data_IF_465063487229
#
_entry.id   IF_465063487229
#
_cell.length_a   1.000
_cell.length_b   1.000
_cell.length_c   1.000
_cell.angle_alpha   90.00
_cell.angle_beta   90.00
_cell.angle_gamma   90.00
#
_symmetry.space_group_name_H-M   'P 1'
#
loop_
_entity.id
_entity.type
_entity.pdbx_description
1 polymer ?
#
# COMPACT_ATOMS: atom_id res chain seq x y z
N UNK A 1 31.23 16.23 23.52
CA UNK A 1 30.62 17.21 22.06
C UNK A 1 30.62 16.45 21.08
N UNK A 2 29.71 15.96 20.88
CA UNK A 2 29.36 15.36 19.23
C UNK A 2 29.52 16.24 18.49
N UNK A 3 29.95 16.00 17.18
CA UNK A 3 30.35 16.89 16.28
C UNK A 3 29.40 16.33 15.51
N UNK A 4 27.97 17.29 15.63
CA UNK A 4 26.69 17.18 14.71
C UNK A 4 27.29 17.77 12.97
N UNK A 5 28.33 16.99 12.40
CA UNK A 5 28.08 17.39 10.82
C UNK A 5 26.86 16.73 10.51
N UNK A 6 26.79 18.50 10.00
CA UNK A 6 25.39 19.49 9.40
C UNK A 6 25.37 18.27 8.04
N UNK A 7 24.61 16.81 7.92
CA UNK A 7 24.39 16.65 6.71
C UNK A 7 23.33 17.69 6.05
N UNK A 8 23.70 18.25 4.91
CA UNK A 8 22.51 18.90 4.19
C UNK A 8 21.63 17.93 4.18
N UNK A 9 20.05 18.31 4.42
CA UNK A 9 19.23 17.34 4.53
C UNK A 9 18.97 16.51 3.33
N UNK A 10 19.36 14.97 3.56
CA UNK A 10 19.56 13.82 2.29
C UNK A 10 18.18 13.60 2.81
N UNK A 11 17.03 13.35 1.36
CA UNK A 11 16.28 12.04 1.02
C UNK A 11 17.05 11.20 0.09
N UNK A 12 17.58 9.92 1.17
CA UNK A 12 18.22 8.90 -0.26
C UNK A 12 17.00 8.73 -0.69
N UNK A 13 17.66 8.04 -2.29
CA UNK A 13 16.82 6.93 -2.90
C UNK A 13 17.53 5.94 -3.59
N UNK A 14 17.35 4.89 -3.48
CA UNK A 14 17.60 3.45 -4.69
C UNK A 14 17.57 3.77 -5.81
N UNK A 15 18.85 3.09 -6.88
CA UNK A 15 19.59 3.64 -8.06
C UNK A 15 19.70 1.90 -8.40
N UNK A 16 18.47 1.10 -8.61
CA UNK A 16 18.48 -0.36 -8.56
C UNK A 16 19.36 -0.79 -8.78
N UNK A 17 20.22 -1.05 -7.81
CA UNK A 17 21.15 -1.25 -7.27
C UNK A 17 22.90 -0.81 -8.06
N UNK A 18 22.43 0.22 -8.28
CA UNK A 18 23.82 1.00 -8.95
C UNK A 18 23.94 1.95 -7.13
N UNK A 19 23.64 1.49 -6.41
CA UNK A 19 24.14 2.63 -4.62
C UNK A 19 22.84 3.53 -4.63
N UNK A 20 23.20 4.38 -3.47
CA UNK A 20 22.30 5.30 -3.12
C UNK A 20 22.38 6.90 -3.92
N UNK A 21 21.26 7.48 -4.49
CA UNK A 21 21.21 9.15 -4.48
C UNK A 21 21.07 10.12 -3.37
N UNK A 22 21.44 11.13 -2.94
CA UNK A 22 20.87 12.50 -1.98
C UNK A 22 20.32 13.43 -3.00
N UNK A 23 19.14 13.47 -2.35
CA UNK A 23 18.66 15.12 -3.18
C UNK A 23 17.98 15.66 -1.58
N UNK A 24 17.68 17.15 -1.90
CA UNK A 24 17.09 17.47 -1.06
C UNK A 24 15.58 17.44 -0.47
N UNK A 25 15.13 17.68 0.74
CA UNK A 25 13.76 17.70 0.80
C UNK A 25 12.87 18.18 -0.06
N UNK A 26 13.34 19.67 -0.81
CA UNK A 26 12.60 20.27 -1.62
C UNK A 26 12.56 19.64 -3.21
N UNK A 27 13.66 19.01 -3.53
CA UNK A 27 13.87 18.53 -4.56
C UNK A 27 12.87 17.34 -4.76
N UNK A 28 12.72 16.52 -3.59
CA UNK A 28 11.70 15.27 -3.24
C UNK A 28 10.31 15.67 -3.39
N UNK A 29 10.00 16.62 -2.45
CA UNK A 29 8.74 17.64 -2.48
C UNK A 29 8.32 17.12 -3.58
N UNK A 30 9.01 18.48 -4.71
CA UNK A 30 8.63 18.93 -5.88
C UNK A 30 8.96 17.56 -6.95
N UNK A 31 9.43 17.05 -6.86
CA UNK A 31 9.35 15.62 -7.47
C UNK A 31 7.89 14.93 -7.38
N UNK A 32 7.37 14.45 -5.94
CA UNK A 32 6.28 13.62 -6.14
C UNK A 32 5.26 14.30 -5.54
N UNK A 33 5.13 15.78 -5.71
CA UNK A 33 3.68 16.86 -5.94
C UNK A 33 4.07 16.55 -6.96
N UNK A 34 4.60 16.85 -8.06
CA UNK A 34 4.82 17.01 -9.50
C UNK A 34 3.71 15.51 -10.40
N UNK A 35 4.47 14.65 -9.96
CA UNK A 35 3.71 13.01 -9.97
C UNK A 35 2.36 12.71 -9.21
N UNK A 36 2.15 13.08 -8.37
CA UNK A 36 0.73 13.03 -8.38
C UNK A 36 -0.55 14.42 -8.76
N UNK A 37 0.49 15.46 -8.64
CA UNK A 37 -0.30 16.52 -9.96
C UNK A 37 -0.82 15.66 -10.98
N UNK A 38 0.30 15.44 -11.88
CA UNK A 38 0.15 14.75 -13.22
C UNK A 38 -0.89 13.32 -13.26
N UNK A 39 -0.74 12.69 -12.10
CA UNK A 39 -1.63 11.37 -12.02
C UNK A 39 -2.82 11.34 -11.34
N UNK A 40 -3.18 12.36 -10.88
CA UNK A 40 -4.31 12.53 -9.71
C UNK A 40 -5.33 12.03 -10.18
N UNK A 41 -6.89 11.25 -9.49
CA UNK A 41 -7.89 10.94 -9.94
C UNK A 41 -8.98 11.96 -10.48
N UNK A 42 -9.49 11.89 -11.58
CA UNK A 42 -10.51 12.49 -12.19
C UNK A 42 -11.24 13.06 -11.16
N UNK A 43 -11.84 12.15 -10.27
CA UNK A 43 -12.92 12.86 -9.19
C UNK A 43 -12.20 14.04 -8.38
N UNK A 44 -10.80 14.12 -8.45
CA UNK A 44 -9.78 14.77 -7.57
C UNK A 44 -9.46 16.47 -8.47
N UNK A 45 -9.62 16.26 -9.68
CA UNK A 45 -9.44 17.67 -10.34
C UNK A 45 -9.95 19.04 -9.49
N UNK A 46 -11.74 18.78 -9.71
CA UNK A 46 -12.21 19.89 -9.40
C UNK A 46 -11.61 20.24 -7.14
N UNK A 47 -10.70 19.62 -6.78
CA UNK A 47 -10.81 20.26 -5.85
C UNK A 47 -8.44 19.86 -5.60
N UNK A 48 -8.33 20.20 -6.45
CA UNK A 48 -6.61 19.95 -6.74
C UNK A 48 -5.89 21.47 -6.07
N UNK A 49 -6.73 22.35 -6.06
CA UNK A 49 -6.11 24.00 -5.09
C UNK A 49 -5.81 23.27 -3.76
N UNK A 50 -7.42 22.92 -3.22
CA UNK A 50 -7.40 22.37 -1.73
C UNK A 50 -6.58 21.26 -1.62
N UNK A 51 -6.42 20.29 -2.16
CA UNK A 51 -5.49 19.20 -2.06
C UNK A 51 -4.00 19.38 -2.09
N UNK A 52 -3.42 20.63 -2.79
CA UNK A 52 -2.11 20.69 -3.04
C UNK A 52 -1.18 21.98 -2.86
N UNK A 53 -2.55 22.79 -2.21
CA UNK A 53 -1.85 23.89 -1.32
C UNK A 53 -1.17 23.53 0.21
N UNK A 54 -2.63 23.15 0.58
CA UNK A 54 -2.14 22.96 2.24
C UNK A 54 -3.09 21.93 2.90
N UNK A 55 -3.66 20.93 1.99
CA UNK A 55 -4.73 20.01 2.08
C UNK A 55 -3.75 18.44 2.06
N UNK A 56 -4.25 17.69 2.36
CA UNK A 56 -4.10 16.01 2.25
C UNK A 56 -2.80 15.60 1.28
N UNK A 57 -3.20 15.94 0.24
CA UNK A 57 -2.21 16.11 -0.79
C UNK A 57 -0.50 16.43 -0.17
N UNK A 58 -0.71 17.92 0.11
CA UNK A 58 0.37 18.47 0.32
C UNK A 58 1.22 17.91 1.75
N UNK A 59 0.06 17.91 2.37
CA UNK A 59 0.54 16.87 4.17
C UNK A 59 0.92 16.01 3.95
N UNK A 60 0.44 15.04 3.15
CA UNK A 60 1.07 13.65 2.84
C UNK A 60 2.04 13.61 2.02
N UNK A 61 2.73 14.64 1.02
CA UNK A 61 4.07 14.49 0.28
C UNK A 61 5.03 14.86 1.36
N UNK A 62 5.23 16.00 2.15
CA UNK A 62 5.52 16.13 3.46
C UNK A 62 6.38 15.30 4.26
N UNK A 63 4.81 14.64 4.86
CA UNK A 63 5.16 13.75 5.94
C UNK A 63 5.81 12.14 4.80
N UNK A 64 5.47 11.97 3.95
CA UNK A 64 6.16 10.75 3.66
C UNK A 64 7.84 11.00 3.12
N UNK A 65 8.04 12.59 2.35
CA UNK A 65 9.74 12.75 2.35
C UNK A 65 10.30 12.69 3.70
N UNK A 66 9.34 13.26 4.48
CA UNK A 66 10.06 13.08 6.30
C UNK A 66 10.84 11.81 6.46
N UNK A 67 9.52 10.43 6.69
CA UNK A 67 9.86 9.24 6.52
C UNK A 67 10.75 8.71 5.65
N UNK A 68 10.53 9.03 4.33
CA UNK A 68 11.43 8.93 3.62
C UNK A 68 13.49 8.91 4.16
N UNK A 69 13.65 10.19 4.75
CA UNK A 69 14.49 10.27 5.46
C UNK A 69 15.42 10.14 6.58
N UNK A 70 14.09 9.72 7.36
CA UNK A 70 13.73 8.74 8.89
C UNK A 70 14.21 7.55 9.03
N UNK A 71 13.38 6.89 7.83
CA UNK A 71 13.94 4.98 8.55
C UNK A 71 14.55 4.69 7.12
N UNK A 72 15.64 3.10 8.16
CA UNK A 72 16.49 3.01 7.44
C UNK A 72 16.51 1.94 6.09
N UNK A 73 15.52 1.26 6.18
CA UNK A 73 14.85 0.77 4.66
C UNK A 73 14.63 1.82 3.82
N UNK A 74 14.38 3.20 4.57
CA UNK A 74 13.58 3.72 2.83
C UNK A 74 14.52 4.13 2.28
N UNK A 75 15.93 4.26 2.50
CA UNK A 75 17.43 4.30 1.43
C UNK A 75 17.07 3.73 0.24
N UNK A 76 16.66 2.18 0.04
CA UNK A 76 17.16 1.28 -0.73
C UNK A 76 16.02 1.46 -1.93
N UNK A 77 14.56 2.39 -1.49
CA UNK A 77 13.79 2.35 -2.51
C UNK A 77 14.08 3.25 -3.59
N UNK A 78 13.52 2.87 -4.93
CA UNK A 78 13.56 4.11 -6.28
C UNK A 78 12.84 4.81 -6.08
N UNK A 79 12.89 6.13 -6.51
CA UNK A 79 12.49 7.51 -6.30
C UNK A 79 10.80 7.63 -7.31
N UNK A 80 10.85 6.28 -8.06
CA UNK A 80 9.92 5.61 -9.27
C UNK A 80 8.84 5.21 -7.71
N UNK A 81 9.16 4.49 -7.72
CA UNK A 81 8.67 3.71 -6.51
C UNK A 81 7.95 3.99 -5.31
N UNK A 82 8.72 5.22 -4.65
CA UNK A 82 8.78 5.98 -3.45
C UNK A 82 7.71 6.66 -4.41
N UNK A 83 7.51 8.11 -5.29
CA UNK A 83 6.78 8.58 -5.74
C UNK A 83 5.28 7.96 -5.55
N UNK A 84 5.02 6.61 -6.90
CA UNK A 84 3.59 6.30 -6.78
C UNK A 84 3.35 5.34 -5.66
N UNK A 85 4.31 4.25 -4.75
CA UNK A 85 3.94 3.87 -4.25
C UNK A 85 3.93 3.95 -2.30
N UNK A 86 4.57 5.29 -2.19
CA UNK A 86 4.60 6.06 -1.01
C UNK A 86 4.09 7.13 -0.75
N UNK A 87 4.42 8.22 -1.66
CA UNK A 87 3.71 9.64 -1.50
C UNK A 87 2.26 9.47 -2.01
N UNK A 88 1.55 8.71 -2.62
CA UNK A 88 0.40 9.07 -3.26
C UNK A 88 -0.53 9.19 -2.18
N UNK A 89 -1.85 9.73 -2.29
CA UNK A 89 -2.29 10.46 -0.95
C UNK A 89 -3.96 9.43 -1.03
N UNK A 90 -3.73 8.88 -2.04
CA UNK A 90 -5.12 7.45 -2.15
C UNK A 90 -4.36 6.42 -2.27
N UNK A 91 -5.43 5.54 -2.43
CA UNK A 91 -4.92 4.03 -2.66
C UNK A 91 -5.95 3.40 -3.76
N UNK A 92 -6.99 3.70 -3.95
CA UNK A 92 -8.12 3.01 -4.44
C UNK A 92 -9.24 4.24 -4.60
N UNK A 93 -10.77 4.29 -4.93
CA UNK A 93 -11.40 5.14 -4.81
C UNK A 93 -11.99 5.75 -3.58
N UNK A 94 -11.13 5.32 -2.22
CA UNK A 94 -11.96 5.84 -0.86
C UNK A 94 -11.92 7.42 -0.37
N UNK A 95 -12.92 7.89 -0.19
CA UNK A 95 -12.32 9.13 0.32
C UNK A 95 -11.20 10.02 0.77
N UNK A 96 -11.17 11.10 0.48
CA UNK A 96 -9.30 11.55 0.82
C UNK A 96 -9.60 11.95 2.44
N UNK A 97 -8.52 12.00 3.04
CA UNK A 97 -8.41 11.95 4.54
C UNK A 97 -7.23 11.81 5.13
N UNK A 98 -6.89 12.58 5.79
CA UNK A 98 -5.18 13.19 6.18
C UNK A 98 -5.09 11.91 6.70
N UNK A 99 -5.02 10.65 6.90
CA UNK A 99 -4.59 9.54 7.37
C UNK A 99 -3.15 9.23 8.09
N UNK A 100 -2.27 9.91 7.32
CA UNK A 100 -0.66 9.87 7.05
C UNK A 100 0.01 10.49 8.52
N UNK A 101 -0.20 11.41 9.03
CA UNK A 101 0.30 11.62 9.86
C UNK A 101 -0.51 10.88 11.59
N UNK A 102 -1.53 10.93 11.62
CA UNK A 102 -2.27 9.77 12.46
C UNK A 102 -1.78 8.16 12.42
N UNK A 103 -1.67 7.86 11.39
CA UNK A 103 -0.84 6.31 10.97
C UNK A 103 0.75 6.33 11.56
N UNK A 104 1.00 6.78 10.73
CA UNK A 104 3.19 7.26 11.28
C UNK A 104 3.04 7.38 12.97
N UNK A 105 2.25 7.85 13.92
CA UNK A 105 1.68 8.46 15.31
C UNK A 105 1.52 7.66 15.80
N UNK A 106 0.78 6.31 15.43
CA UNK A 106 0.44 5.07 16.00
C UNK A 106 1.62 3.71 15.54
N UNK A 107 2.44 4.09 14.21
CA UNK A 107 3.09 2.94 13.75
C UNK A 107 4.53 3.06 14.63
N UNK A 108 4.90 4.45 14.50
CA UNK A 108 6.68 4.81 14.56
C UNK A 108 7.10 4.24 15.82
N UNK A 109 6.16 4.16 16.84
CA UNK A 109 6.91 3.87 18.38
C UNK A 109 6.99 2.41 18.28
N UNK A 110 6.52 1.25 17.08
CA UNK A 110 6.82 -0.11 17.24
C UNK A 110 7.74 -0.56 16.60
N UNK A 111 8.69 0.50 15.64
CA UNK A 111 9.17 0.42 14.60
C UNK A 111 10.89 1.04 14.86
N UNK A 112 10.62 2.00 15.62
CA UNK A 112 11.68 2.85 16.07
C UNK A 112 13.26 2.39 16.15
N UNK A 113 13.21 1.23 16.60
CA UNK A 113 14.70 -0.05 16.94
C UNK A 113 14.62 -1.01 16.21
N UNK A 114 14.03 -1.38 15.11
CA UNK A 114 14.20 -1.83 13.97
C UNK A 114 15.33 -1.23 12.64
N UNK A 115 15.59 -2.40 12.01
CA UNK A 115 16.86 -1.98 11.24
C UNK A 115 16.56 -2.26 9.70
N UNK A 116 15.30 -3.37 9.45
CA UNK A 116 14.87 -3.77 8.33
C UNK A 116 13.44 -3.46 7.96
N UNK A 117 13.05 -3.44 6.43
CA UNK A 117 11.48 -3.51 6.40
C UNK A 117 10.73 -4.64 6.77
N UNK A 118 11.45 -5.96 6.60
CA UNK A 118 10.85 -7.24 7.32
C UNK A 118 10.80 -7.21 8.36
N UNK A 119 11.47 -6.50 9.33
CA UNK A 119 11.33 -6.92 10.54
C UNK A 119 10.21 -5.60 10.74
N UNK A 120 9.95 -4.68 10.27
CA UNK A 120 8.79 -3.38 10.32
C UNK A 120 7.68 -4.00 9.77
N UNK A 121 7.56 -4.70 8.91
CA UNK A 121 6.17 -4.98 8.00
C UNK A 121 5.86 -6.12 8.96
N UNK A 122 6.93 -7.52 9.44
CA UNK A 122 6.49 -8.33 10.56
C UNK A 122 6.00 -7.74 11.72
N UNK A 123 6.35 -6.27 12.29
CA UNK A 123 5.72 -6.07 13.59
C UNK A 123 4.70 -5.39 13.09
N UNK A 124 4.06 -4.23 12.11
CA UNK A 124 3.00 -3.56 11.77
C UNK A 124 2.00 -4.90 11.54
N UNK A 125 2.11 -5.74 11.08
CA UNK A 125 1.21 -6.82 10.87
C UNK A 125 1.12 -7.66 11.96
N UNK A 126 2.04 -8.17 12.57
CA UNK A 126 2.03 -9.55 13.74
C UNK A 126 1.17 -8.48 14.83
N UNK A 127 1.31 -7.45 14.80
CA UNK A 127 1.24 -6.50 16.19
C UNK A 127 -0.33 -6.57 16.38
N UNK A 128 -1.69 -6.81 15.56
CA UNK A 128 -2.82 -7.36 15.48
C UNK A 128 -3.07 -8.46 16.87
N UNK A 129 -2.43 -8.82 17.51
CA UNK A 129 -2.99 -10.01 18.13
C UNK A 129 -2.72 -9.98 19.77
N UNK A 130 -1.42 -8.97 20.11
CA UNK A 130 -1.36 -8.40 21.33
C UNK A 130 -2.12 -7.76 22.12
N UNK A 131 -2.40 -7.67 23.26
CA UNK A 131 -3.35 -6.70 24.06
C UNK A 131 -2.94 -5.25 24.21
N UNK A 132 -1.97 -4.99 23.28
CA UNK A 132 -1.47 -3.79 22.91
C UNK A 132 -1.71 -3.05 21.54
N UNK A 133 -2.30 -3.86 20.71
CA UNK A 133 -1.94 -3.82 19.43
C UNK A 133 -2.41 -2.15 18.61
N UNK A 134 -2.26 -1.56 18.00
CA UNK A 134 -2.63 -0.90 17.64
C UNK A 134 -4.29 -1.21 16.76
N UNK A 135 -4.37 -2.00 15.76
CA UNK A 135 -5.63 -2.53 15.71
C UNK A 135 -6.62 -2.96 16.36
N UNK A 136 -6.88 -3.41 17.52
CA UNK A 136 -7.19 -3.71 19.05
C UNK A 136 -7.11 -2.56 19.91
N UNK A 137 -6.22 -1.46 19.69
CA UNK A 137 -6.69 -0.02 20.55
C UNK A 137 -7.26 0.59 19.74
N UNK A 138 -7.63 0.39 18.58
CA UNK A 138 -8.21 0.99 17.81
C UNK A 138 -9.57 -0.02 17.72
N UNK A 139 -9.81 -0.94 18.07
CA UNK A 139 -10.53 -1.89 18.24
C UNK A 139 -11.10 -2.61 16.79
N UNK A 140 -9.74 -2.37 15.72
CA UNK A 140 -10.49 -2.96 14.68
C UNK A 140 -10.94 -4.62 14.31
N UNK A 141 -11.98 -5.20 13.80
CA UNK A 141 -12.11 -6.51 13.51
C UNK A 141 -12.79 -6.57 11.74
N UNK A 142 -12.21 -7.77 11.59
CA UNK A 142 -12.66 -8.37 10.00
C UNK A 142 -14.12 -8.67 9.97
N UNK A 143 -14.69 -8.06 8.77
CA UNK A 143 -16.32 -7.99 8.73
C UNK A 143 -16.76 -8.13 7.28
N UNK A 144 -16.50 -9.24 6.74
CA UNK A 144 -16.54 -9.97 5.00
C UNK A 144 -18.20 -9.50 4.54
N UNK A 145 -18.85 -8.86 5.09
CA UNK A 145 -20.28 -8.39 4.75
C UNK A 145 -20.44 -7.11 4.40
N UNK A 146 -19.43 -6.29 5.01
CA UNK A 146 -18.92 -5.00 5.06
C UNK A 146 -18.75 -4.43 3.53
N UNK A 147 -18.31 -5.03 2.69
CA UNK A 147 -18.30 -4.17 1.17
C UNK A 147 -20.19 -4.41 0.48
N UNK A 148 -20.12 -3.47 0.45
CA UNK A 148 -19.53 -2.55 -0.35
C UNK A 148 -19.17 -0.85 0.17
N UNK A 149 -19.14 -0.93 1.45
CA UNK A 149 -18.65 0.17 2.24
C UNK A 149 -17.09 0.29 2.19
N UNK A 150 -16.61 1.18 1.51
CA UNK A 150 -15.31 1.88 1.19
C UNK A 150 -14.58 2.66 2.30
N UNK A 151 -14.13 1.81 2.63
CA UNK A 151 -13.29 2.61 4.23
C UNK A 151 -12.05 2.97 3.88
N UNK A 152 -12.05 4.60 3.92
CA UNK A 152 -10.75 5.21 4.41
C UNK A 152 -9.78 4.21 5.44
N UNK A 153 -8.49 4.81 5.05
CA UNK A 153 -8.04 4.18 6.61
C UNK A 153 -8.43 4.54 8.15
N UNK A 154 -8.83 5.64 8.12
CA UNK A 154 -9.14 6.59 9.12
C UNK A 154 -10.90 5.88 9.49
N UNK A 155 -11.73 6.35 8.74
CA UNK A 155 -12.81 4.91 8.54
C UNK A 155 -12.57 3.75 9.24
N UNK A 156 -11.57 2.93 8.90
CA UNK A 156 -11.62 1.81 9.25
C UNK A 156 -10.96 2.03 10.46
N UNK A 157 -9.86 2.74 11.43
CA UNK A 157 -9.54 2.96 12.41
C UNK A 157 -10.80 3.51 13.33
N UNK A 158 -11.68 4.37 13.11
CA UNK A 158 -13.07 4.80 14.05
C UNK A 158 -13.71 4.35 14.01
N UNK A 159 -14.24 2.66 13.14
CA UNK A 159 -15.42 2.59 13.30
C UNK A 159 -15.03 1.03 13.91
N UNK A 160 -13.56 0.30 14.30
CA UNK A 160 -13.00 -1.02 14.66
C UNK A 160 -14.04 -2.38 13.73
N UNK A 161 -13.93 -1.76 12.62
CA UNK A 161 -14.38 -2.85 11.34
C UNK A 161 -13.98 -2.77 10.01
N UNK A 162 -13.25 -3.62 9.18
CA UNK A 162 -13.30 -3.48 7.86
C UNK A 162 -13.94 -5.06 7.02
N UNK A 163 -13.97 -4.50 5.80
CA UNK A 163 -13.71 -5.82 5.15
C UNK A 163 -12.29 -5.98 4.87
N UNK A 164 -12.41 -7.08 3.77
CA UNK A 164 -11.03 -7.43 3.03
C UNK A 164 -10.31 -6.36 2.62
N UNK A 165 -11.42 -5.39 1.74
CA UNK A 165 -10.86 -4.00 0.92
C UNK A 165 -10.14 -3.01 2.38
N UNK A 166 -10.77 -3.06 3.03
CA UNK A 166 -10.68 -1.87 4.13
C UNK A 166 -9.65 -2.17 5.19
N UNK A 167 -9.42 -3.23 5.93
CA UNK A 167 -8.17 -4.15 6.21
C UNK A 167 -7.09 -3.52 5.28
N UNK A 168 -7.46 -4.02 4.11
CA UNK A 168 -5.89 -3.86 2.96
C UNK A 168 -5.46 -2.70 2.91
N UNK A 169 -6.95 -1.68 2.85
CA UNK A 169 -6.17 -0.37 2.44
C UNK A 169 -5.52 0.32 3.29
N UNK A 170 -5.87 0.20 4.84
CA UNK A 170 -5.66 0.62 5.57
C UNK A 170 -4.21 -0.06 6.78
N UNK A 171 -3.77 -1.61 5.90
CA UNK A 171 -2.51 -1.76 6.13
C UNK A 171 -1.59 -1.27 5.51
N UNK A 172 -1.53 -1.08 4.25
CA UNK A 172 -1.03 -0.25 2.84
C UNK A 172 -0.94 1.37 3.51
N UNK A 173 -1.35 2.02 3.69
CA UNK A 173 -1.40 3.12 4.21
C UNK A 173 -0.71 3.10 5.63
N UNK A 174 -0.72 2.34 7.05
CA UNK A 174 0.26 2.11 7.87
C UNK A 174 1.70 1.94 7.78
N UNK A 175 1.45 0.94 6.47
CA UNK A 175 3.33 0.71 5.75
C UNK A 175 3.76 1.92 5.11
N UNK A 176 2.85 2.63 4.53
CA UNK A 176 3.15 3.92 3.58
C UNK A 176 3.59 5.12 4.47
N UNK A 177 3.21 5.17 5.77
CA UNK A 177 3.30 6.31 6.89
C UNK A 177 4.67 6.41 7.22
N UNK A 178 5.25 4.59 7.16
CA UNK A 178 6.76 4.71 7.66
C UNK A 178 7.81 4.39 6.11
N UNK A 179 7.73 4.63 5.34
CA UNK A 179 8.17 4.86 4.15
C UNK A 179 8.57 3.39 3.06
N UNK A 180 7.82 2.27 3.76
CA UNK A 180 7.37 1.11 3.14
C UNK A 180 6.19 1.11 2.21
N UNK A 181 7.14 0.85 0.65
CA UNK A 181 6.13 0.55 -0.61
C UNK A 181 5.17 -0.24 -0.54
N UNK A 182 3.89 -0.10 -0.69
CA UNK A 182 2.94 -1.01 -0.79
C UNK A 182 1.72 -0.86 -1.44
N UNK A 183 0.90 -1.99 -1.42
CA UNK A 183 -0.03 -1.61 -3.18
C UNK A 183 -1.06 -3.02 -2.79
N UNK A 184 -2.82 -1.77 -2.68
CA UNK A 184 -3.83 -2.57 -2.67
C UNK A 184 -3.70 -4.27 -4.16
N UNK A 185 -4.01 -5.11 -3.95
CA UNK A 185 -4.22 -5.79 -4.95
C UNK A 185 -5.14 -7.16 -4.54
N UNK A 186 -6.00 -7.24 -5.13
CA UNK A 186 -7.21 -7.75 -5.54
C UNK A 186 -7.79 -8.81 -7.27
N UNK A 187 -8.91 -9.42 -6.71
CA UNK A 187 -9.58 -10.58 -7.69
C UNK A 187 -11.17 -9.61 -7.05
N UNK A 188 -11.53 -9.09 -8.29
CA UNK A 188 -13.14 -8.69 -8.54
C UNK A 188 -13.82 -9.56 -8.49
N UNK A 189 -13.67 -11.06 -8.66
CA UNK A 189 -14.55 -11.79 -8.62
C UNK A 189 -13.77 -13.15 -9.20
N UNK A 190 -13.70 -14.37 -7.84
CA UNK A 190 -12.87 -15.35 -8.21
C UNK A 190 -13.47 -16.13 -9.64
N UNK A 191 -12.28 -16.66 -9.91
CA UNK A 191 -12.48 -17.65 -11.62
C UNK A 191 -13.64 -16.77 -12.55
N UNK A 192 -13.20 -15.37 -12.85
CA UNK A 192 -14.31 -14.47 -13.24
C UNK A 192 -15.68 -14.53 -12.81
N UNK A 193 -16.27 -14.71 -12.18
CA UNK A 193 -17.53 -15.18 -11.50
C UNK A 193 -17.68 -14.55 -10.64
N UNK A 194 -18.87 -13.10 -10.49
CA UNK A 194 -18.63 -12.53 -9.50
C UNK A 194 -19.81 -13.20 -7.97
N UNK A 195 -20.42 -14.23 -8.76
CA UNK A 195 -21.18 -14.94 -7.53
C UNK A 195 -20.29 -15.87 -6.55
N UNK A 196 -19.01 -16.06 -7.26
CA UNK A 196 -17.87 -16.58 -6.54
C UNK A 196 -17.27 -15.58 -4.87
N UNK A 197 -17.88 -13.93 -5.79
CA UNK A 197 -17.11 -13.36 -4.30
C UNK A 197 -15.96 -12.63 -5.34
N UNK A 198 -15.39 -11.63 -4.33
CA UNK A 198 -14.08 -10.76 -4.82
C UNK A 198 -13.21 -10.81 -3.48
N UNK A 199 -11.96 -10.64 -3.36
CA UNK A 199 -11.08 -10.20 -2.41
C UNK A 199 -9.78 -9.67 -2.70
N UNK A 200 -9.66 -9.19 -1.72
CA UNK A 200 -8.57 -8.47 -1.49
C UNK A 200 -7.28 -8.44 -0.42
N UNK A 201 -6.03 -8.14 -0.90
CA UNK A 201 -4.84 -8.19 -0.49
C UNK A 201 -3.90 -7.12 -0.47
N UNK A 202 -2.41 -7.43 -0.16
CA UNK A 202 -1.60 -6.20 -0.26
C UNK A 202 -0.16 -6.88 -0.80
N UNK A 203 0.35 -6.27 -1.78
CA UNK A 203 1.89 -6.36 -2.10
C UNK A 203 2.85 -5.36 -1.50
N UNK A 204 3.69 -5.84 -0.84
CA UNK A 204 4.98 -4.93 -0.77
C UNK A 204 6.30 -4.64 -1.28
N UNK A 205 6.86 -3.59 -1.70
CA UNK A 205 7.59 -3.71 -2.67
C UNK A 205 9.02 -4.63 -1.57
N UNK A 206 10.05 -5.27 -2.17
CA UNK A 206 11.01 -5.35 -1.59
C UNK A 206 12.10 -4.83 -2.72
N UNK A 207 13.18 -3.70 -1.96
CA UNK A 207 14.10 -2.97 -2.29
C UNK A 207 15.27 -3.93 -2.17
N UNK A 208 15.12 -4.92 -2.12
CA UNK A 208 16.72 -6.04 -2.00
C UNK A 208 16.73 -6.52 -3.20
N UNK A 209 15.56 -7.13 -3.56
CA UNK A 209 15.54 -7.64 -4.73
C UNK A 209 14.54 -7.51 -5.87
N UNK A 210 13.70 -6.38 -5.74
CA UNK A 210 13.53 -5.09 -6.83
C UNK A 210 11.92 -6.24 -7.70
N UNK A 211 11.33 -6.54 -6.22
CA UNK A 211 10.20 -7.30 -6.86
C UNK A 211 9.25 -7.25 -5.92
N UNK A 212 7.75 -7.54 -6.30
CA UNK A 212 6.48 -7.31 -5.10
C UNK A 212 6.28 -8.71 -4.25
N UNK A 213 6.36 -8.66 -3.09
CA UNK A 213 5.77 -10.13 -1.94
C UNK A 213 4.52 -9.75 -1.84
N UNK A 214 3.93 -10.55 -1.61
CA UNK A 214 2.32 -10.33 -0.75
C UNK A 214 1.79 -10.99 0.12
N UNK A 215 0.96 -10.20 0.62
CA UNK A 215 0.34 -11.05 2.14
C UNK A 215 -0.86 -10.49 2.82
N UNK A 216 -1.85 -11.18 3.32
CA UNK A 216 -2.34 -10.42 4.17
C UNK A 216 -2.67 -9.37 5.16
N UNK A 217 -3.14 -8.33 5.25
CA UNK A 217 -3.12 -7.47 6.21
C UNK A 217 -3.90 -8.51 7.25
N UNK A 218 -3.58 -8.95 8.90
CA UNK A 218 -4.29 -9.02 9.90
C UNK A 218 -4.98 -7.67 10.39
N UNK A 219 -6.42 -8.09 10.98
CA UNK A 219 -6.45 -9.54 10.91
C UNK A 219 -7.42 -10.40 10.28
N UNK A 220 -7.79 -10.18 8.52
CA UNK A 220 -7.93 -10.84 7.88
C UNK A 220 -6.88 -12.12 7.31
N UNK A 221 -5.72 -11.96 7.49
CA UNK A 221 -4.26 -12.85 7.21
C UNK A 221 -4.61 -14.03 8.85
N UNK A 222 -4.32 -15.20 7.95
CA UNK A 222 -3.92 -15.85 9.44
C UNK A 222 -2.53 -16.01 10.54
N UNK A 223 -1.51 -15.05 9.78
CA UNK A 223 -0.37 -15.43 9.98
C UNK A 223 0.69 -15.53 9.37
N UNK A 224 0.73 -14.92 7.94
CA UNK A 224 0.78 -15.41 7.15
C UNK A 224 2.52 -14.83 6.72
N UNK A 225 3.94 -15.36 6.29
CA UNK A 225 5.15 -15.06 5.92
C UNK A 225 5.00 -14.34 4.83
N UNK A 226 5.81 -13.36 4.40
CA UNK A 226 5.82 -12.35 3.12
C UNK A 226 6.44 -13.50 1.57
N UNK A 227 7.54 -13.90 2.28
CA UNK A 227 8.00 -15.60 1.29
C UNK A 227 7.59 -16.37 1.03
N UNK A 228 6.35 -17.14 1.56
CA UNK A 228 6.07 -18.20 1.23
C UNK A 228 4.31 -17.97 0.83
N UNK A 229 3.82 -18.23 -0.78
CA UNK A 229 2.96 -17.79 -1.38
C UNK A 229 1.77 -18.92 -0.80
N UNK A 230 2.39 -20.18 -0.40
CA UNK A 230 1.29 -21.15 0.08
C UNK A 230 0.79 -21.04 1.33
N UNK A 231 1.44 -20.22 2.05
CA UNK A 231 0.77 -19.81 3.61
C UNK A 231 -0.16 -19.12 3.44
N UNK A 232 -0.70 -18.23 2.45
CA UNK A 232 -2.01 -17.73 1.88
C UNK A 232 -3.26 -18.32 2.16
N UNK A 233 -4.34 -18.20 2.68
CA UNK A 233 -5.30 -19.27 2.36
C UNK A 233 -6.20 -19.25 0.71
N UNK A 234 -5.41 -18.31 0.38
CA UNK A 234 -6.28 -17.96 -1.13
C UNK A 234 -5.04 -18.47 -2.02
N UNK A 235 -4.04 -18.38 -1.99
CA UNK A 235 -3.35 -18.79 -3.08
C UNK A 235 -3.12 -20.33 -3.50
N UNK A 236 -3.66 -20.81 -4.20
CA UNK A 236 -3.68 -21.76 -4.48
C UNK A 236 -4.48 -22.73 -5.95
N UNK A 237 -4.53 -23.96 -6.23
CA UNK A 237 -5.05 -24.02 -7.55
C UNK A 237 -6.65 -24.03 -7.93
N UNK A 238 -7.80 -23.88 -6.97
CA UNK A 238 -8.74 -24.12 -6.51
C UNK A 238 -9.01 -22.75 -6.95
N UNK A 239 -8.51 -21.36 -6.66
CA UNK A 239 -8.49 -19.84 -6.87
C UNK A 239 -7.98 -19.53 -7.55
N UNK A 240 -6.69 -20.41 -8.34
CA UNK A 240 -6.03 -19.63 -9.23
C UNK A 240 -5.58 -21.43 -10.05
N UNK A 241 -6.88 -21.56 -11.40
CA UNK A 241 -6.85 -22.83 -12.21
C UNK A 241 -5.67 -22.75 -12.92
N UNK A 242 -4.93 -22.92 -13.87
CA UNK A 242 -3.97 -22.94 -14.67
C UNK A 242 -4.56 -23.25 -16.25
N UNK A 243 -6.33 -23.63 -15.88
CA UNK A 243 -6.93 -23.41 -17.23
C UNK A 243 -7.17 -22.11 -17.92
N UNK A 244 -7.08 -21.90 -18.96
CA UNK A 244 -7.66 -20.46 -19.81
C UNK A 244 -8.86 -19.50 -19.28
N UNK A 245 -9.72 -20.86 -19.68
CA UNK A 245 -11.17 -20.49 -19.85
C UNK A 245 -11.72 -20.17 -18.59
N UNK A 246 -11.41 -20.25 -17.00
CA UNK A 246 -11.75 -19.95 -15.83
C UNK A 246 -10.85 -19.21 -14.71
N UNK A 247 -10.17 -18.86 -15.43
CA UNK A 247 -8.56 -17.83 -14.99
C UNK A 247 -9.10 -16.97 -14.08
N UNK A 248 -8.63 -16.21 -12.86
CA UNK A 248 -8.75 -15.46 -11.64
C UNK A 248 -8.42 -14.00 -11.98
N UNK A 249 -9.33 -13.30 -12.64
CA UNK A 249 -8.68 -11.67 -12.75
C UNK A 249 -7.95 -11.40 -11.47
N UNK A 250 -6.44 -10.90 -11.66
CA UNK A 250 -6.08 -9.91 -10.83
C UNK A 250 -5.37 -8.70 -11.11
N UNK A 251 -5.40 -7.66 -10.69
CA UNK A 251 -4.87 -6.61 -10.75
C UNK A 251 -4.21 -5.91 -9.02
N UNK A 252 -3.52 -5.01 -9.38
CA UNK A 252 -2.60 -4.50 -8.25
C UNK A 252 -3.07 -3.06 -9.15
N UNK A 253 -3.17 -2.20 -7.41
CA UNK A 253 -3.62 -0.54 -7.80
C UNK A 253 -2.37 -0.20 -8.02
N UNK A 254 -2.78 0.74 -8.80
CA UNK A 254 -1.88 1.81 -9.74
C UNK A 254 -2.31 3.49 -8.96
N UNK A 255 -1.23 4.52 -9.08
CA UNK A 255 -1.54 5.78 -8.94
C UNK A 255 -0.65 6.28 -10.46
N UNK A 256 0.01 5.93 -10.81
CA UNK A 256 0.05 6.20 -12.20
C UNK A 256 -0.84 5.80 -13.22
N UNK A 257 -1.45 6.91 -13.96
CA UNK A 257 -2.61 6.67 -14.73
C UNK A 257 -1.75 6.77 -16.77
N UNK A 258 -0.75 7.03 -16.73
CA UNK A 258 -0.34 6.89 -18.32
C UNK A 258 0.46 5.86 -18.85
N UNK A 259 1.01 4.89 -18.06
CA UNK A 259 1.69 3.74 -18.50
C UNK A 259 0.76 2.50 -18.02
N UNK A 260 1.12 1.41 -18.76
CA UNK A 260 0.49 0.10 -19.06
C UNK A 260 -0.65 0.19 -18.25
N UNK A 261 -1.73 0.99 -18.97
CA UNK A 261 -3.42 1.32 -18.69
C UNK A 261 -4.26 0.32 -18.31
N UNK A 262 -4.24 -0.84 -17.50
CA UNK A 262 -5.01 -1.97 -17.17
C UNK A 262 -5.95 -0.83 -15.74
N UNK A 263 -7.39 -1.17 -15.85
CA UNK A 263 -7.88 -0.74 -14.39
C UNK A 263 -7.77 -1.66 -13.34
N UNK A 264 -7.88 -1.20 -12.25
CA UNK A 264 -8.48 -1.65 -11.07
C UNK A 264 -9.81 -1.98 -10.80
N UNK A 265 -10.17 -3.29 -11.38
CA UNK A 265 -11.42 -3.45 -10.99
C UNK A 265 -12.24 -3.31 -9.85
N UNK A 266 -12.82 -2.61 -9.79
CA UNK A 266 -13.32 -2.23 -8.34
C UNK A 266 -14.69 -3.36 -8.06
N UNK A 267 -14.71 -4.32 -7.25
CA UNK A 267 -15.80 -5.15 -7.39
C UNK A 267 -17.52 -4.83 -6.80
N UNK A 268 -17.54 -3.36 -6.07
CA UNK A 268 -18.16 -2.34 -5.72
C UNK A 268 -18.81 -1.04 -6.63
N UNK A 269 -17.56 -1.39 -7.43
CA UNK A 269 -18.49 0.06 -8.78
C UNK A 269 -17.58 -0.44 -9.85
N UNK A 270 -18.22 -1.30 -10.65
CA UNK A 270 -17.51 -2.48 -12.02
C UNK A 270 -17.53 -1.36 -12.89
N UNK A 271 -18.45 -0.37 -12.73
CA UNK A 271 -18.56 0.82 -14.48
C UNK A 271 -17.34 1.99 -13.51
N UNK A 272 -16.72 1.98 -12.93
CA UNK A 272 -14.92 3.32 -12.17
C UNK A 272 -14.06 2.21 -13.24
N UNK A 273 -13.41 2.93 -13.92
CA UNK A 273 -12.42 3.23 -14.53
C UNK A 273 -11.61 4.01 -14.41
N UNK A 274 -11.72 4.47 -13.35
CA UNK A 274 -10.79 5.99 -12.76
C UNK A 274 -10.11 5.29 -12.06
N UNK A 275 -9.50 4.84 -11.40
CA UNK A 275 -8.27 3.59 -10.69
C UNK A 275 -8.10 2.98 -11.14
N UNK A 276 -5.98 3.46 -11.63
CA UNK A 276 -5.09 2.49 -12.73
C UNK A 276 -5.10 1.22 -11.86
N UNK A 277 -4.70 -0.17 -12.72
CA UNK A 277 -4.39 -1.34 -12.61
C UNK A 277 -2.83 -1.70 -13.00
N UNK A 278 -2.50 -2.39 -12.49
CA UNK A 278 -1.08 -3.45 -13.33
C UNK A 278 -2.45 -4.33 -13.06
N UNK A 279 -2.21 -5.97 -14.11
CA UNK A 279 -2.97 -6.59 -14.43
C UNK A 279 -1.67 -8.00 -13.96
N UNK A 280 -1.93 -8.52 -12.82
CA UNK A 280 -1.32 -9.70 -12.32
C UNK A 280 -1.46 -10.94 -12.31
N UNK A 281 -2.60 -11.05 -13.27
CA UNK A 281 -3.33 -12.42 -12.87
C UNK A 281 -2.50 -13.59 -13.62
N UNK A 282 -1.21 -13.50 -14.53
CA UNK A 282 -0.87 -14.64 -15.11
C UNK A 282 0.59 -14.66 -13.85
N UNK A 283 0.62 -13.68 -13.48
CA UNK A 283 1.86 -14.30 -12.00
C UNK A 283 1.20 -15.02 -11.24
N UNK A 284 0.18 -14.30 -10.64
CA UNK A 284 -0.78 -15.51 -9.47
C UNK A 284 -1.20 -16.58 -9.64
N UNK A 285 -2.02 -16.76 -11.29
CA UNK A 285 -2.13 -18.10 -11.51
C UNK A 285 -0.36 -18.79 -11.93
N UNK A 286 0.47 -18.24 -11.87
CA UNK A 286 1.93 -18.82 -11.71
C UNK A 286 2.47 -19.10 -10.19
N UNK A 287 2.26 -18.47 -9.60
CA UNK A 287 2.77 -18.83 -8.27
C UNK A 287 1.65 -19.36 -6.85
N UNK A 288 0.59 -19.47 -7.40
CA UNK A 288 -0.46 -20.05 -6.81
C UNK A 288 -0.39 -21.16 -7.37
N UNK A 289 -0.48 -22.06 -8.35
CA UNK A 289 -0.54 -23.16 -8.79
C UNK A 289 0.42 -24.01 -8.23
N UNK A 290 1.38 -23.64 -7.65
CA UNK A 290 2.16 -24.79 -7.11
C UNK A 290 1.73 -25.08 -5.86
N UNK A 291 1.28 -24.08 -4.95
CA UNK A 291 0.57 -24.70 -3.82
C UNK A 291 -0.08 -25.74 -4.20
#
# INVERSE_FOLDING_TARGET
MRFATVVAPCVPFGNNGSGISCVTQAVAIKSATSFLVDNMPPMDEPNKATLFDDGVAAVGVNASVAAKATYPWAAAVPQDIFDEYVASYALLNEPRTDWRPFLEAVVAPLVENLATAEDAIAMVNGYVNSSVSVWKSLGVSFKSSQTPLIFDPLSTAAYGYASCTGISAMFVAALRSIAIPARVVGTPAWRGDAENGNHNWVEIWNATTGAWDFIEGRPSGGGETLTNPCDKWFCNPSKFPTTPNNATPVFAARFDRHTNLSVYELAWDPTNLDVPGENRSDYYMQACSQC
#
